data_IF_252922617945
#
_entry.id   IF_252922617945
#
_cell.length_a   1.000
_cell.length_b   1.000
_cell.length_c   1.000
_cell.angle_alpha   90.00
_cell.angle_beta   90.00
_cell.angle_gamma   90.00
#
_symmetry.space_group_name_H-M   'P 1'
#
loop_
_entity.id
_entity.type
_entity.pdbx_description
1 polymer ?
#
# COMPACT_ATOMS: atom_id res chain seq x y z
N UNK A 1 -7.47 43.03 28.46
CA UNK A 1 -7.29 43.00 27.27
C UNK A 1 -6.36 41.54 27.06
N UNK A 2 -7.13 40.33 27.27
CA UNK A 2 -6.64 38.60 27.59
C UNK A 2 -7.01 38.47 25.70
N UNK A 3 -5.20 38.30 25.02
CA UNK A 3 -5.14 37.66 23.90
C UNK A 3 -5.60 35.72 24.03
N UNK A 4 -6.43 35.31 23.78
CA UNK A 4 -6.81 33.97 23.80
C UNK A 4 -5.57 33.29 22.67
N UNK A 5 -4.23 32.91 22.81
CA UNK A 5 -3.57 31.54 22.38
C UNK A 5 -4.20 30.22 22.13
N UNK A 6 -5.12 30.41 20.93
CA UNK A 6 -5.70 29.33 20.52
C UNK A 6 -4.16 28.56 19.94
N UNK A 7 -3.70 27.32 20.82
CA UNK A 7 -3.17 25.78 20.66
C UNK A 7 -3.96 25.78 19.83
N UNK A 8 -3.50 25.22 18.28
CA UNK A 8 -3.87 24.38 17.40
C UNK A 8 -2.97 23.35 17.73
N UNK A 9 -3.28 22.65 18.77
CA UNK A 9 -2.88 21.14 18.91
C UNK A 9 -2.69 20.43 17.62
N UNK A 10 -1.57 20.43 16.80
CA UNK A 10 -1.65 19.67 15.58
C UNK A 10 -1.02 17.93 16.64
N UNK A 11 -2.39 17.43 15.88
CA UNK A 11 -1.62 15.90 16.37
C UNK A 11 -0.35 15.02 15.12
N UNK A 12 0.72 15.10 15.83
CA UNK A 12 1.20 14.81 15.18
C UNK A 12 1.85 13.12 15.02
N UNK A 13 0.58 12.82 14.38
CA UNK A 13 0.50 11.64 13.42
C UNK A 13 1.71 11.11 12.49
N UNK A 14 2.67 10.25 13.33
CA UNK A 14 3.75 9.75 12.53
C UNK A 14 2.85 9.77 11.24
N UNK A 15 3.97 9.92 10.00
CA UNK A 15 3.35 10.09 8.30
C UNK A 15 3.48 8.97 8.06
N UNK A 16 2.32 8.20 6.82
CA UNK A 16 2.11 7.28 7.07
C UNK A 16 3.02 6.82 5.43
N UNK A 17 4.13 6.80 5.58
CA UNK A 17 5.08 6.27 3.92
C UNK A 17 4.70 5.51 3.07
N UNK A 18 3.58 5.57 1.91
CA UNK A 18 3.71 3.83 0.96
C UNK A 18 4.82 4.64 -0.13
N UNK A 19 5.08 3.18 -0.28
CA UNK A 19 5.32 2.96 -1.63
C UNK A 19 5.21 2.83 -2.92
N UNK A 20 4.93 3.70 -3.63
CA UNK A 20 4.15 3.86 -4.86
C UNK A 20 5.68 2.99 -5.98
N UNK A 21 4.75 1.36 -6.41
CA UNK A 21 5.43 1.32 -7.70
C UNK A 21 5.41 1.47 -9.01
N UNK A 22 5.54 2.28 -10.17
CA UNK A 22 5.16 2.37 -11.27
C UNK A 22 6.16 1.89 -12.78
N UNK A 23 5.36 0.67 -13.38
CA UNK A 23 6.28 0.49 -14.04
C UNK A 23 6.05 0.85 -15.91
N UNK A 24 5.96 0.95 -16.52
CA UNK A 24 5.75 1.18 -17.89
C UNK A 24 4.44 0.09 -18.75
N UNK A 25 3.40 1.16 -18.83
CA UNK A 25 2.44 0.48 -19.46
C UNK A 25 1.31 0.95 -20.29
N UNK A 26 0.99 0.73 -21.19
CA UNK A 26 0.15 1.65 -21.92
C UNK A 26 -1.35 1.76 -22.08
N UNK A 27 -2.12 1.46 -20.86
CA UNK A 27 -3.33 1.03 -20.78
C UNK A 27 -3.24 1.76 -18.94
N UNK A 28 -4.54 2.48 -18.97
CA UNK A 28 -4.83 3.20 -17.40
C UNK A 28 -4.02 3.95 -17.01
N UNK A 29 -2.59 4.36 -17.68
CA UNK A 29 -1.59 5.35 -17.27
C UNK A 29 -2.44 6.97 -16.70
N UNK A 30 -3.27 7.02 -17.27
CA UNK A 30 -4.09 8.76 -16.91
C UNK A 30 -5.08 8.13 -15.57
N UNK A 31 -5.32 7.00 -15.70
CA UNK A 31 -6.22 6.71 -13.90
C UNK A 31 -5.16 6.72 -12.79
N UNK A 32 -3.72 5.94 -13.44
CA UNK A 32 -3.14 5.55 -12.55
C UNK A 32 -2.09 6.64 -11.89
N UNK A 33 -1.89 7.95 -12.64
CA UNK A 33 -1.61 9.09 -12.09
C UNK A 33 -2.15 9.62 -11.60
N UNK A 34 -4.24 10.15 -11.57
CA UNK A 34 -5.16 10.29 -10.95
C UNK A 34 -5.09 9.65 -9.92
N UNK A 35 -5.02 8.50 -9.57
CA UNK A 35 -4.89 7.72 -8.49
C UNK A 35 -3.42 8.24 -7.71
N UNK A 36 -2.33 8.13 -7.90
CA UNK A 36 -0.86 8.58 -7.30
C UNK A 36 -1.48 10.42 -6.73
N UNK A 37 -2.04 11.21 -7.18
CA UNK A 37 -2.18 12.13 -7.30
C UNK A 37 -3.21 12.46 -6.19
N UNK A 38 -4.26 11.70 -6.24
CA UNK A 38 -5.19 11.42 -4.89
C UNK A 38 -4.55 10.98 -3.29
N UNK A 39 -3.91 10.16 -3.80
CA UNK A 39 -2.67 9.59 -2.58
C UNK A 39 -1.71 10.23 -2.21
N UNK A 40 -1.20 11.43 -2.68
CA UNK A 40 -0.27 11.87 -2.67
C UNK A 40 -0.99 13.54 -1.96
N UNK A 41 -1.95 13.24 -1.79
CA UNK A 41 -2.77 14.93 -1.38
C UNK A 41 -3.49 14.21 -0.40
N UNK A 42 -4.02 13.00 0.26
CA UNK A 42 -3.96 12.75 0.93
C UNK A 42 -3.65 13.11 2.36
N UNK A 43 -4.00 13.29 3.71
CA UNK A 43 -3.70 14.54 4.63
C UNK A 43 -2.61 12.96 5.49
N UNK A 44 -1.55 12.93 5.69
CA UNK A 44 -1.15 12.02 6.29
C UNK A 44 -0.35 10.87 5.27
N UNK A 45 -0.57 11.01 4.26
CA UNK A 45 0.55 10.03 3.48
C UNK A 45 1.53 11.21 2.53
N UNK A 46 2.54 10.17 2.94
CA UNK A 46 3.30 10.88 2.28
C UNK A 46 4.20 9.40 1.04
N UNK A 47 4.20 10.14 -0.10
CA UNK A 47 4.65 9.26 -1.21
C UNK A 47 6.20 9.01 -1.56
N UNK A 48 6.52 7.74 -1.82
CA UNK A 48 7.92 7.33 -2.20
C UNK A 48 7.47 6.45 -3.50
N UNK A 49 7.95 6.87 -4.34
CA UNK A 49 7.84 6.79 -5.81
C UNK A 49 8.68 5.47 -6.14
N UNK A 50 9.07 4.95 -6.56
CA UNK A 50 10.33 3.87 -7.91
C UNK A 50 9.35 3.71 -8.92
N UNK A 51 10.60 4.02 -9.82
CA UNK A 51 9.80 3.64 -11.43
C UNK A 51 10.43 3.11 -12.13
N UNK A 52 10.29 1.80 -12.62
CA UNK A 52 11.42 1.64 -14.07
C UNK A 52 11.32 2.64 -15.21
N UNK A 53 12.76 2.81 -15.47
CA UNK A 53 13.20 3.95 -15.85
C UNK A 53 12.85 3.81 -17.53
N UNK A 54 11.94 3.35 -17.73
CA UNK A 54 11.28 3.20 -19.38
C UNK A 54 9.62 4.29 -19.05
N UNK A 55 9.49 4.19 -17.65
CA UNK A 55 8.06 4.63 -17.25
C UNK A 55 7.91 5.89 -16.76
N UNK A 56 9.14 6.34 -16.07
CA UNK A 56 9.18 7.90 -16.00
C UNK A 56 10.28 7.88 -15.63
N UNK A 57 11.31 8.80 -16.78
CA UNK A 57 12.63 9.27 -17.27
C UNK A 57 12.80 10.60 -16.07
N UNK A 58 14.30 10.40 -15.60
CA UNK A 58 14.69 11.40 -14.49
C UNK A 58 14.33 12.47 -15.03
N UNK A 59 14.67 13.23 -16.44
CA UNK A 59 14.69 14.32 -16.34
C UNK A 59 12.88 15.18 -16.31
N UNK A 60 12.19 14.01 -16.56
CA UNK A 60 10.33 14.06 -16.06
C UNK A 60 9.86 14.07 -14.52
N UNK A 61 11.20 13.88 -13.70
CA UNK A 61 10.47 13.13 -12.20
C UNK A 61 10.42 14.23 -11.65
N UNK A 62 10.73 15.54 -11.39
CA UNK A 62 10.31 16.97 -10.55
C UNK A 62 8.84 17.35 -10.91
N UNK A 63 8.54 17.09 -12.27
CA UNK A 63 7.42 17.32 -12.97
C UNK A 63 6.40 16.67 -12.49
N UNK A 64 6.98 15.03 -12.64
CA UNK A 64 5.92 14.13 -11.99
C UNK A 64 5.67 14.28 -10.64
N UNK A 65 6.37 15.01 -9.65
CA UNK A 65 6.72 14.36 -8.18
C UNK A 65 5.63 16.17 -7.89
N UNK A 66 5.50 17.13 -8.55
CA UNK A 66 4.32 18.08 -8.57
C UNK A 66 3.09 18.07 -9.03
N UNK A 67 2.98 17.28 -10.06
CA UNK A 67 1.82 16.30 -10.90
C UNK A 67 0.89 15.78 -9.86
N UNK A 68 1.28 14.91 -8.88
CA UNK A 68 1.02 13.99 -7.98
C UNK A 68 0.89 14.53 -6.56
N UNK A 69 1.03 15.85 -6.44
CA UNK A 69 0.97 16.29 -5.28
C UNK A 69 1.94 16.71 -4.18
N UNK A 70 3.71 16.10 -4.65
CA UNK A 70 4.69 15.61 -3.90
C UNK A 70 4.82 14.60 -3.64
N UNK A 71 6.33 14.10 -4.15
CA UNK A 71 6.62 12.14 -3.82
C UNK A 71 8.29 12.61 -3.40
N UNK A 72 8.88 11.49 -3.38
CA UNK A 72 10.29 11.45 -3.44
C UNK A 72 10.35 10.37 -3.88
N UNK A 73 11.08 10.23 -5.07
CA UNK A 73 12.21 9.27 -5.83
C UNK A 73 13.43 8.41 -5.03
N UNK A 74 12.67 7.05 -5.21
CA UNK A 74 14.11 6.06 -5.03
C UNK A 74 14.19 5.40 -6.32
N UNK A 75 15.66 5.35 -6.02
CA UNK A 75 16.59 4.44 -7.29
C UNK A 75 16.60 2.74 -6.91
N UNK A 76 16.35 2.51 -6.31
CA UNK A 76 16.16 1.17 -5.78
C UNK A 76 14.98 1.09 -4.94
N UNK A 77 14.65 -0.29 -5.19
CA UNK A 77 13.85 -0.79 -4.31
C UNK A 77 14.57 -1.58 -3.39
N UNK A 78 13.68 -1.99 -1.88
CA UNK A 78 14.35 -2.28 -1.13
C UNK A 78 14.50 -3.83 -0.99
N UNK A 79 15.58 -4.13 -0.83
CA UNK A 79 16.59 -5.65 -1.15
C UNK A 79 16.06 -6.43 -0.04
N UNK A 80 15.47 -6.06 0.82
CA UNK A 80 15.29 -6.96 2.06
C UNK A 80 13.84 -6.87 2.95
N UNK A 81 13.55 -7.16 3.86
CA UNK A 81 12.29 -7.06 4.79
C UNK A 81 12.42 -6.11 5.72
N UNK A 82 13.73 -5.59 6.30
CA UNK A 82 13.82 -4.52 7.07
C UNK A 82 13.56 -3.25 6.61
N UNK A 83 14.19 -3.06 5.17
CA UNK A 83 14.50 -1.91 4.29
C UNK A 83 12.86 -1.66 3.73
N UNK A 84 11.63 -2.59 3.71
CA UNK A 84 10.47 -2.81 3.77
C UNK A 84 9.81 -2.48 4.14
N UNK A 85 9.80 -2.79 5.55
CA UNK A 85 9.27 -2.66 6.64
C UNK A 85 9.23 -1.30 6.87
N UNK A 86 10.03 -0.19 6.22
CA UNK A 86 10.17 1.86 6.92
C UNK A 86 8.79 1.83 6.16
N UNK A 87 8.07 1.43 4.82
CA UNK A 87 7.30 1.65 4.75
C UNK A 87 5.74 1.07 5.39
N UNK A 88 4.71 1.76 5.32
CA UNK A 88 3.52 1.70 6.02
C UNK A 88 2.66 0.32 4.64
N UNK A 89 3.05 0.64 3.87
CA UNK A 89 2.22 0.33 2.71
C UNK A 89 2.87 -0.10 1.36
N UNK A 90 1.93 -0.66 0.51
CA UNK A 90 2.88 -0.74 -1.11
C UNK A 90 1.61 -0.70 -1.52
N UNK A 91 1.90 -0.02 -3.14
CA UNK A 91 0.52 0.81 -4.02
C UNK A 91 1.10 0.47 -5.25
N UNK A 92 0.66 -0.46 -6.77
CA UNK A 92 0.86 -0.01 -7.70
C UNK A 92 -0.24 0.63 -8.23
N UNK A 93 0.14 1.78 -8.93
CA UNK A 93 -1.17 2.73 -9.60
C UNK A 93 -1.16 2.26 -11.02
N UNK A 94 -0.22 1.77 -11.65
CA UNK A 94 -0.38 1.20 -13.68
C UNK A 94 0.33 -0.56 -13.54
N UNK A 95 -1.08 -1.16 -13.49
CA UNK A 95 -0.38 -2.84 -13.15
C UNK A 95 -0.45 -3.25 -14.77
N UNK A 96 0.35 -3.92 -15.47
CA UNK A 96 -0.13 -4.94 -16.27
C UNK A 96 -0.28 -6.14 -16.38
N UNK A 97 -0.85 -7.03 -17.37
CA UNK A 97 -1.62 -8.17 -17.34
C UNK A 97 -0.19 -8.78 -17.40
N UNK A 98 0.91 -8.78 -17.38
CA UNK A 98 2.13 -9.16 -17.06
C UNK A 98 2.32 -9.13 -15.33
N UNK A 99 2.57 -8.32 -14.97
CA UNK A 99 2.95 -8.46 -13.71
C UNK A 99 1.62 -9.08 -12.45
N UNK A 100 0.01 -8.72 -13.39
CA UNK A 100 -0.49 -9.57 -12.41
C UNK A 100 -0.70 -11.17 -12.86
N UNK A 101 -0.16 -11.75 -13.50
CA UNK A 101 0.31 -12.88 -14.10
C UNK A 101 0.83 -13.19 -13.13
N UNK A 102 2.24 -12.77 -13.15
CA UNK A 102 4.13 -13.29 -12.39
C UNK A 102 3.41 -13.37 -11.01
N UNK A 103 2.49 -12.23 -10.27
CA UNK A 103 2.18 -11.66 -8.67
C UNK A 103 1.55 -13.23 -8.44
N UNK A 104 0.15 -13.72 -9.63
CA UNK A 104 -0.95 -14.36 -8.87
C UNK A 104 0.09 -15.60 -9.52
N UNK A 105 1.45 -16.49 -9.82
CA UNK A 105 1.44 -17.39 -9.70
C UNK A 105 2.81 -17.44 -8.99
N UNK A 106 3.23 -16.24 -8.10
CA UNK A 106 4.14 -16.18 -7.15
C UNK A 106 5.65 -15.90 -7.56
N UNK A 107 5.43 -15.23 -9.20
CA UNK A 107 6.96 -15.40 -9.43
C UNK A 107 7.88 -14.31 -8.83
N UNK A 108 8.96 -14.14 -8.46
CA UNK A 108 9.75 -13.04 -7.58
C UNK A 108 10.81 -12.50 -8.32
N UNK A 109 10.97 -12.87 -9.75
CA UNK A 109 12.13 -12.94 -10.80
C UNK A 109 12.12 -11.32 -10.48
N UNK A 110 11.80 -10.76 -11.16
CA UNK A 110 11.75 -9.39 -10.90
C UNK A 110 11.62 -8.49 -9.67
N UNK A 111 12.11 -7.63 -9.20
CA UNK A 111 12.44 -6.63 -8.33
C UNK A 111 11.18 -6.27 -8.10
N UNK A 112 10.83 -5.77 -8.96
CA UNK A 112 9.01 -5.13 -8.21
C UNK A 112 8.24 -5.96 -8.37
N UNK A 113 7.85 -7.35 -8.54
CA UNK A 113 7.28 -8.33 -8.82
C UNK A 113 7.69 -9.27 -6.79
N UNK A 114 9.06 -9.08 -6.64
CA UNK A 114 10.01 -9.41 -5.41
C UNK A 114 9.23 -8.95 -4.46
N UNK A 115 9.29 -7.25 -4.27
CA UNK A 115 8.78 -6.23 -3.52
C UNK A 115 7.06 -6.22 -3.50
N UNK A 116 6.47 -6.98 -3.92
CA UNK A 116 4.70 -6.79 -3.85
C UNK A 116 4.44 -7.78 -2.68
N UNK A 117 5.43 -8.87 -3.32
CA UNK A 117 5.10 -10.53 -3.02
C UNK A 117 5.98 -10.41 -1.31
N UNK A 118 7.15 -10.15 -1.50
CA UNK A 118 7.38 -9.55 -0.07
C UNK A 118 6.62 -8.35 0.66
N UNK A 119 6.16 -7.99 0.28
CA UNK A 119 5.11 -6.73 1.43
C UNK A 119 4.15 -7.39 1.31
N UNK A 120 3.09 -8.47 0.67
CA UNK A 120 2.15 -9.11 0.97
C UNK A 120 2.29 -10.88 2.00
N UNK A 121 3.66 -11.59 1.65
CA UNK A 121 3.96 -12.10 2.73
C UNK A 121 4.49 -11.52 4.01
N UNK A 122 4.72 -10.80 4.75
CA UNK A 122 5.01 -9.91 5.46
C UNK A 122 3.94 -9.44 6.38
N UNK A 123 2.51 -9.48 5.75
CA UNK A 123 1.25 -9.04 6.22
C UNK A 123 1.07 -7.46 5.88
N UNK A 124 1.82 -6.60 5.13
CA UNK A 124 1.90 -5.27 5.01
C UNK A 124 0.36 -5.56 4.05
N UNK A 125 0.14 -3.97 4.03
CA UNK A 125 -0.98 -3.23 3.48
C UNK A 125 -0.58 -3.58 1.73
N UNK A 126 -1.55 -3.79 0.90
CA UNK A 126 -0.94 -4.03 -0.55
C UNK A 126 -2.54 -3.67 -1.51
N UNK A 127 -1.83 -2.53 -2.35
CA UNK A 127 -2.71 -2.55 -3.28
C UNK A 127 -2.57 -2.40 -4.74
N UNK A 128 -3.33 -2.70 -5.65
CA UNK A 128 -3.09 -2.64 -6.74
C UNK A 128 -4.05 -2.05 -7.85
N UNK A 129 -4.44 -0.73 -8.31
CA UNK A 129 -5.13 -0.23 -9.50
C UNK A 129 -5.67 -1.18 -10.88
N UNK A 130 -6.33 -2.11 -10.56
CA UNK A 130 -6.42 -3.60 -11.54
C UNK A 130 -7.08 -2.92 -13.43
N UNK A 131 -6.92 -1.76 -13.32
CA UNK A 131 -7.36 -1.03 -14.52
C UNK A 131 -6.92 -1.81 -15.98
N UNK A 132 -5.47 -1.69 -15.43
CA UNK A 132 -4.44 -1.67 -16.44
C UNK A 132 -4.55 -3.24 -16.98
N UNK A 133 -5.36 -4.04 -16.25
CA UNK A 133 -5.37 -5.90 -16.87
C UNK A 133 -6.80 -6.34 -16.90
N UNK A 134 -8.03 -5.27 -16.45
CA UNK A 134 -8.97 -5.44 -16.59
C UNK A 134 -9.67 -5.45 -18.38
N UNK A 135 -9.75 -6.25 -18.69
CA UNK A 135 -10.23 -5.53 -20.80
C UNK A 135 -11.47 -5.39 -20.88
N UNK A 136 -12.37 -5.35 -19.83
CA UNK A 136 -13.53 -5.04 -19.84
C UNK A 136 -13.71 -3.15 -19.16
N UNK A 137 -12.58 -2.65 -18.61
CA UNK A 137 -12.53 -1.35 -18.11
C UNK A 137 -12.80 -0.26 -19.42
N UNK A 138 -13.02 0.91 -18.66
CA UNK A 138 -13.08 1.60 -19.96
C UNK A 138 -11.34 2.28 -20.81
N UNK A 139 -10.72 2.43 -20.12
CA UNK A 139 -9.43 2.43 -20.76
C UNK A 139 -9.18 1.37 -21.94
N UNK A 140 -9.62 0.07 -21.76
CA UNK A 140 -9.35 -0.77 -22.50
C UNK A 140 -10.12 -0.76 -23.86
N UNK A 141 -11.24 -0.36 -23.50
CA UNK A 141 -12.19 0.04 -24.53
C UNK A 141 -11.89 1.11 -25.34
N UNK A 142 -11.23 2.30 -24.60
CA UNK A 142 -10.82 3.65 -25.47
C UNK A 142 -9.32 3.07 -25.86
N UNK A 143 -8.79 2.88 -25.53
CA UNK A 143 -7.48 1.66 -26.65
C UNK A 143 -8.14 1.21 -27.63
N UNK A 144 -8.91 0.45 -28.27
CA UNK A 144 -9.34 -0.62 -28.81
C UNK A 144 -9.36 -1.56 -28.98
N UNK A 145 -9.13 -2.20 -27.30
CA UNK A 145 -8.57 -3.39 -27.15
C UNK A 145 -9.84 -4.66 -26.64
N UNK A 146 -11.30 -3.61 -26.70
CA UNK A 146 -12.39 -4.96 -26.42
C UNK A 146 -12.46 -5.99 -26.51
N UNK A 147 -12.02 -6.78 -27.96
CA UNK A 147 -11.88 -8.02 -27.77
C UNK A 147 -11.04 -8.87 -26.91
N UNK A 148 -9.89 -8.03 -26.03
CA UNK A 148 -9.20 -8.47 -24.91
C UNK A 148 -10.60 -9.04 -24.12
N UNK A 149 -11.41 -8.93 -23.78
CA UNK A 149 -12.69 -9.32 -23.04
C UNK A 149 -13.20 -10.41 -23.51
N UNK A 150 -12.88 -10.73 -24.75
CA UNK A 150 -13.64 -12.06 -25.20
C UNK A 150 -12.64 -13.09 -25.37
N UNK A 151 -11.75 -13.14 -25.69
CA UNK A 151 -10.28 -14.00 -25.96
C UNK A 151 -9.54 -14.37 -24.25
N UNK A 152 -10.14 -13.83 -22.97
CA UNK A 152 -9.58 -13.88 -22.03
C UNK A 152 -10.84 -13.91 -21.05
N UNK A 153 -11.62 -14.37 -20.63
CA UNK A 153 -13.11 -13.63 -20.33
C UNK A 153 -12.45 -14.15 -18.66
N UNK A 154 -12.23 -15.52 -18.05
CA UNK A 154 -11.96 -15.96 -16.99
C UNK A 154 -10.26 -15.60 -16.53
N UNK A 155 -9.03 -15.40 -17.14
CA UNK A 155 -7.82 -15.27 -17.02
C UNK A 155 -7.86 -14.32 -16.17
N UNK A 156 -8.36 -12.58 -16.41
CA UNK A 156 -8.04 -11.86 -15.57
C UNK A 156 -9.04 -11.83 -14.00
N UNK A 157 -10.15 -13.04 -13.78
CA UNK A 157 -10.76 -13.18 -12.52
C UNK A 157 -10.21 -13.96 -11.85
N UNK A 158 -9.65 -15.34 -12.49
CA UNK A 158 -8.52 -16.20 -11.69
C UNK A 158 -7.57 -15.39 -11.04
N UNK A 159 -6.74 -14.51 -11.49
CA UNK A 159 -5.92 -13.26 -11.40
C UNK A 159 -6.37 -12.80 -10.02
N UNK A 160 -7.20 -12.08 -10.61
CA UNK A 160 -7.48 -11.31 -9.50
C UNK A 160 -8.11 -12.09 -8.05
N UNK A 161 -8.70 -13.40 -8.35
CA UNK A 161 -8.78 -13.81 -7.23
C UNK A 161 -8.14 -14.22 -6.38
N UNK A 162 -6.61 -14.93 -7.21
CA UNK A 162 -5.74 -15.99 -6.39
C UNK A 162 -4.57 -14.23 -5.80
N UNK A 163 -4.92 -12.79 -6.92
CA UNK A 163 -4.40 -11.60 -5.86
C UNK A 163 -4.87 -11.30 -4.16
N UNK A 164 -6.15 -11.63 -4.37
CA UNK A 164 -6.95 -11.36 -3.23
C UNK A 164 -6.14 -12.52 -1.90
N UNK A 165 -6.36 -13.86 -2.20
CA UNK A 165 -5.91 -14.74 -1.26
C UNK A 165 -4.43 -14.55 -0.69
N UNK A 166 -3.84 -13.79 -1.20
CA UNK A 166 -2.46 -13.16 -0.91
C UNK A 166 -2.70 -11.94 -0.41
N UNK A 167 -4.12 -11.47 0.20
CA UNK A 167 -3.93 -10.21 0.42
C UNK A 167 -3.88 -8.95 0.09
N UNK A 168 -3.81 -9.04 -1.51
CA UNK A 168 -3.57 -7.75 -2.17
C UNK A 168 -4.89 -7.22 -2.42
N UNK A 169 -4.96 -6.25 -2.20
CA UNK A 169 -6.19 -5.24 -2.58
C UNK A 169 -6.49 -5.08 -4.27
N UNK A 170 -7.57 -5.13 -4.82
CA UNK A 170 -7.92 -5.04 -5.84
C UNK A 170 -8.54 -3.48 -6.30
N UNK A 171 -8.06 -2.31 -6.97
CA UNK A 171 -8.57 -1.29 -6.74
C UNK A 171 -9.56 -1.13 -8.25
N UNK A 172 -10.68 -0.64 -8.21
CA UNK A 172 -10.90 -0.59 -9.67
C UNK A 172 -11.35 1.25 -10.40
N UNK A 173 -11.41 1.88 -8.99
CA UNK A 173 -11.10 3.15 -9.76
C UNK A 173 -9.92 4.41 -8.53
N UNK A 174 -9.73 5.29 -9.16
CA UNK A 174 -8.52 6.00 -8.66
C UNK A 174 -8.83 6.53 -7.39
N UNK A 175 -10.14 6.77 -6.91
CA UNK A 175 -10.46 7.14 -5.87
C UNK A 175 -10.40 5.99 -4.66
N UNK A 176 -10.87 4.96 -5.48
CA UNK A 176 -10.34 3.71 -3.95
C UNK A 176 -8.78 3.64 -3.30
N UNK A 177 -8.01 4.45 -4.02
CA UNK A 177 -6.64 4.82 -3.16
C UNK A 177 -6.90 5.23 -2.54
N UNK A 178 -7.50 6.68 -2.31
CA UNK A 178 -7.78 7.35 -0.63
C UNK A 178 -7.86 6.55 -0.10
N UNK A 179 -9.18 5.90 -0.07
CA UNK A 179 -9.96 5.21 0.82
C UNK A 179 -9.15 4.05 1.07
N UNK A 180 -8.06 3.22 0.44
CA UNK A 180 -7.10 2.06 0.90
C UNK A 180 -6.34 2.93 2.10
N UNK A 181 -6.14 4.13 1.63
CA UNK A 181 -5.10 4.59 2.54
C UNK A 181 -5.32 4.93 4.00
N UNK A 182 -6.71 5.23 3.99
CA UNK A 182 -7.34 5.61 5.01
C UNK A 182 -7.79 4.11 5.59
N UNK A 183 -7.80 3.29 5.37
CA UNK A 183 -8.61 1.68 6.00
C UNK A 183 -6.73 1.21 6.36
N UNK A 184 -6.31 1.03 5.32
CA UNK A 184 -5.14 0.02 5.59
C UNK A 184 -3.63 0.41 6.31
N UNK A 185 -3.48 1.60 6.15
CA UNK A 185 -1.93 2.06 6.58
C UNK A 185 -2.43 2.85 8.11
N UNK A 186 -4.03 2.48 8.92
CA UNK A 186 -3.90 2.29 10.00
C UNK A 186 -3.57 1.13 11.03
N UNK A 187 -2.29 0.36 10.28
CA UNK A 187 -2.42 -0.53 11.23
C UNK A 187 -3.20 -2.11 11.05
N UNK A 188 -2.64 -3.04 11.50
CA UNK A 188 -3.32 -4.06 10.91
C UNK A 188 -4.66 -4.39 11.30
N UNK A 189 -5.94 -5.35 10.93
CA UNK A 189 -6.96 -5.46 10.87
C UNK A 189 -7.00 -6.61 12.04
N UNK A 190 -5.87 -7.12 11.89
CA UNK A 190 -6.33 -8.79 13.20
C UNK A 190 -4.89 -8.19 13.71
N UNK A 191 -4.26 -8.79 14.80
CA UNK A 191 -3.46 -8.94 15.58
C UNK A 191 -3.12 -10.30 16.38
N UNK A 192 -2.74 -11.13 15.49
CA UNK A 192 -2.47 -12.55 16.16
C UNK A 192 -1.21 -12.34 16.80
N UNK A 193 -0.62 -13.48 17.65
CA UNK A 193 0.28 -14.26 18.42
C UNK A 193 1.65 -13.89 17.68
N UNK A 194 1.61 -14.58 16.08
CA UNK A 194 2.67 -14.70 15.20
C UNK A 194 3.41 -13.23 14.62
N UNK A 195 2.02 -12.52 14.65
CA UNK A 195 2.56 -10.62 14.47
C UNK A 195 3.35 -10.26 15.75
N UNK A 196 2.93 -10.52 17.11
CA UNK A 196 3.54 -9.60 17.89
C UNK A 196 4.95 -10.67 17.69
N UNK A 197 5.37 -12.01 17.80
CA UNK A 197 6.79 -12.33 17.63
C UNK A 197 7.44 -11.99 16.72
N UNK A 198 6.56 -12.00 15.83
CA UNK A 198 8.03 -10.89 14.42
C UNK A 198 8.02 -9.17 14.99
N UNK A 199 7.08 -8.58 15.55
CA UNK A 199 7.45 -7.63 16.00
C UNK A 199 8.38 -7.55 16.78
N UNK A 200 8.06 -8.39 17.88
CA UNK A 200 9.56 -8.60 18.92
C UNK A 200 11.07 -8.85 18.34
N UNK A 201 11.07 -9.76 17.64
CA UNK A 201 11.85 -10.34 16.38
C UNK A 201 12.84 -9.04 15.58
N UNK A 202 12.27 -8.09 15.67
CA UNK A 202 12.54 -6.69 14.89
C UNK A 202 12.76 -5.59 15.86
N UNK A 203 12.77 -5.91 17.39
CA UNK A 203 13.49 -4.78 18.07
C UNK A 203 12.21 -3.61 18.36
N UNK A 204 11.02 -4.35 18.09
CA UNK A 204 9.51 -3.22 18.59
C UNK A 204 8.79 -3.62 19.47
N UNK A 205 8.36 -2.31 20.52
CA UNK A 205 8.07 -2.85 21.52
C UNK A 205 6.62 -2.51 21.68
N UNK A 206 6.43 -1.20 20.87
CA UNK A 206 4.80 -0.58 20.99
C UNK A 206 4.39 -1.25 19.39
N UNK A 207 3.11 -1.78 19.37
CA UNK A 207 2.60 -1.90 17.92
C UNK A 207 1.24 -1.58 17.70
N UNK A 208 1.24 -0.34 16.15
CA UNK A 208 0.31 0.37 16.06
C UNK A 208 -0.64 -0.38 15.77
N UNK A 209 -1.94 0.12 15.97
CA UNK A 209 -2.84 -0.62 15.17
C UNK A 209 -4.20 0.20 15.35
N UNK A 210 -4.92 0.42 14.43
CA UNK A 210 -6.47 1.18 13.79
C UNK A 210 -7.52 0.73 15.42
N UNK A 211 -8.30 1.64 15.15
CA UNK A 211 -9.48 1.70 15.94
C UNK A 211 -10.50 0.43 15.42
N UNK A 212 -10.03 0.16 14.39
CA UNK A 212 -11.05 -1.31 14.50
C UNK A 212 -9.96 -2.84 13.97
N UNK A 213 -9.11 -2.53 14.73
CA UNK A 213 -8.07 -3.52 15.06
C UNK A 213 -8.59 -5.20 16.24
N UNK A 214 -8.79 -6.16 15.59
CA UNK A 214 -9.43 -6.99 16.16
C UNK A 214 -7.94 -7.61 16.79
N UNK A 215 -7.62 -7.17 18.14
CA UNK A 215 -6.53 -8.38 19.01
C UNK A 215 -6.59 -9.63 19.60
N UNK A 216 -6.34 -10.68 18.38
CA UNK A 216 -6.78 -12.08 19.46
C UNK A 216 -6.52 -12.31 20.66
N UNK A 217 -7.15 -13.29 21.39
CA UNK A 217 -6.57 -13.44 22.90
C UNK A 217 -5.40 -13.58 22.89
N UNK A 218 -4.63 -14.87 22.02
CA UNK A 218 -3.77 -15.29 21.61
C UNK A 218 -2.48 -13.99 21.88
N UNK A 219 -2.61 -13.08 21.29
CA UNK A 219 -1.79 -11.99 21.31
C UNK A 219 -1.51 -11.58 22.35
N UNK A 220 -2.82 -10.96 22.61
CA UNK A 220 -3.13 -10.36 24.20
C UNK A 220 -2.34 -11.36 25.17
N UNK A 221 -1.72 -12.49 25.27
CA UNK A 221 -1.20 -12.94 26.32
C UNK A 221 0.59 -12.65 25.60
N UNK A 222 0.77 -12.76 24.70
CA UNK A 222 2.40 -12.59 23.89
C UNK A 222 2.57 -11.00 24.36
N UNK A 223 1.37 -10.06 23.72
CA UNK A 223 1.85 -8.96 24.84
C UNK A 223 2.40 -8.35 26.05
N UNK A 224 1.65 -8.87 26.72
CA UNK A 224 1.56 -9.21 28.14
C UNK A 224 3.33 -9.86 28.54
N UNK A 225 3.82 -11.31 28.14
CA UNK A 225 4.87 -11.83 28.33
C UNK A 225 5.96 -11.07 28.33
N UNK A 226 6.00 -10.19 26.83
CA UNK A 226 6.76 -9.44 26.36
C UNK A 226 6.61 -8.04 26.80
N UNK A 227 6.06 -7.86 27.25
CA UNK A 227 5.82 -6.15 27.83
C UNK A 227 6.08 -5.06 26.98
N UNK A 228 4.91 -5.61 25.79
CA UNK A 228 4.33 -4.42 24.55
C UNK A 228 3.43 -3.94 24.53
N UNK A 229 3.41 -3.28 24.19
CA UNK A 229 2.35 -1.76 24.13
C UNK A 229 1.81 -1.70 22.90
N UNK A 230 0.21 -1.83 22.97
CA UNK A 230 -0.72 -1.38 21.61
C UNK A 230 -0.77 0.01 21.79
N UNK A 231 -0.67 0.57 20.50
CA UNK A 231 -1.01 2.02 20.50
C UNK A 231 -2.18 2.02 19.93
N UNK A 232 -3.00 2.89 20.03
CA UNK A 232 -4.24 3.46 18.65
C UNK A 232 -3.96 4.38 18.00
N UNK A 233 -3.99 4.55 16.88
CA UNK A 233 -3.91 5.57 15.67
C UNK A 233 -4.77 6.70 16.39
N UNK A 234 -5.62 7.07 17.13
CA UNK A 234 -6.52 7.64 18.28
C UNK A 234 -6.13 8.28 19.48
N UNK A 235 -5.12 8.36 19.80
CA UNK A 235 -4.71 8.33 21.21
C UNK A 235 -4.89 7.67 22.28
N UNK A 236 -5.89 6.46 22.18
CA UNK A 236 -5.95 5.83 23.29
C UNK A 236 -4.79 4.86 23.59
N UNK A 237 -4.26 5.10 24.49
CA UNK A 237 -3.06 4.00 25.15
C UNK A 237 -3.95 3.01 25.82
N UNK A 238 -3.93 1.81 25.13
CA UNK A 238 -4.33 0.56 26.24
C UNK A 238 -3.40 0.34 27.47
N UNK A 239 -3.39 0.29 28.45
CA UNK A 239 -2.49 0.07 30.13
C UNK A 239 -3.78 -1.43 29.77
N UNK A 240 -2.81 -2.28 29.69
CA UNK A 240 -3.51 -3.50 30.50
C UNK A 240 -3.49 -3.76 31.74
N UNK A 241 -4.71 -3.49 32.21
CA UNK A 241 -4.48 -3.43 33.74
C UNK A 241 -4.38 -4.99 34.41
N UNK A 242 -3.85 -5.26 35.51
CA UNK A 242 -2.77 -5.63 36.21
C UNK A 242 -4.26 -6.92 36.32
#
# INVERSE_FOLDING_TARGET
MSTHDRFIGGCDAKPRVVLALVQDHYVGVAEGLESLRQLGTTPGVTLVVWSASSAIPRDLQDRFAMAVGGCTFVEALPGDPEALLTYQGVYVPIASNGLAFALSEGDDRDAMERTVLLAAFLGMPVAILGIGWEPNSNPWLQAGLGRAATLWPDAWRMRSQRLRQLGIEILRTPEQATDWARRALDGPRVVDAAMIDGYLRRGQREVLVGVHTIVTPSAYVRLREYGMTLKTSAEKTWKLDE
#
